data_IF_927027784296
#
_entry.id   IF_927027784296
#
_cell.length_a   1.000
_cell.length_b   1.000
_cell.length_c   1.000
_cell.angle_alpha   90.00
_cell.angle_beta   90.00
_cell.angle_gamma   90.00
#
_symmetry.space_group_name_H-M   'P 1'
#
loop_
_entity.id
_entity.type
_entity.pdbx_description
1 polymer ?
#
# COMPACT_ATOMS: atom_id res chain seq x y z
N UNK A 1 6.26 -2.01 13.66
CA UNK A 1 5.01 -0.82 13.06
C UNK A 1 4.02 -1.13 13.71
N UNK A 2 2.64 -0.28 14.03
CA UNK A 2 1.51 -0.17 14.33
C UNK A 2 1.06 -0.19 13.75
N UNK A 3 -0.15 -1.21 13.25
CA UNK A 3 -1.50 -0.60 12.75
C UNK A 3 -2.51 -0.08 13.22
N UNK A 4 -3.84 1.23 13.05
CA UNK A 4 -4.57 1.56 13.56
C UNK A 4 -5.78 1.25 12.92
N UNK A 5 -6.41 -0.10 13.68
CA UNK A 5 -7.83 -0.32 12.95
C UNK A 5 -8.49 0.53 13.62
N UNK A 6 -9.86 0.92 12.52
CA UNK A 6 -11.04 0.96 12.41
C UNK A 6 -12.31 0.62 13.39
N UNK A 7 -12.17 -0.16 14.12
CA UNK A 7 -12.86 -1.27 15.10
C UNK A 7 -13.18 -0.79 16.38
N UNK A 8 -14.70 -0.97 16.56
CA UNK A 8 -15.50 0.16 17.60
C UNK A 8 -15.17 -0.16 18.75
N UNK A 9 -15.18 1.41 19.62
CA UNK A 9 -14.59 0.88 21.31
C UNK A 9 -14.95 -0.72 22.12
N UNK A 10 -14.74 -1.50 22.15
CA UNK A 10 -15.04 -2.41 23.04
C UNK A 10 -15.15 -3.89 22.52
N UNK A 11 -14.88 -3.52 20.87
CA UNK A 11 -14.93 -4.56 20.40
C UNK A 11 -13.25 -4.74 19.94
N UNK A 12 -12.31 -6.44 19.68
CA UNK A 12 -11.37 -6.60 18.92
C UNK A 12 -10.67 -5.89 17.95
N UNK A 13 -9.43 -5.17 17.88
CA UNK A 13 -9.11 -4.05 17.05
C UNK A 13 -9.10 -5.32 15.51
N UNK A 14 -8.64 -6.87 15.45
CA UNK A 14 -9.01 -7.41 14.33
C UNK A 14 -10.47 -7.19 13.73
N UNK A 15 -11.54 -7.43 14.41
CA UNK A 15 -12.72 -6.51 13.43
C UNK A 15 -13.14 -5.78 12.81
N UNK A 16 -12.13 -5.03 12.48
CA UNK A 16 -12.05 -3.74 11.57
C UNK A 16 -12.17 -3.82 10.45
N UNK A 17 -12.64 -3.17 9.21
CA UNK A 17 -12.27 -3.01 7.77
C UNK A 17 -10.95 -2.52 7.70
N UNK A 18 -10.73 -1.33 8.13
CA UNK A 18 -9.61 -0.66 7.43
C UNK A 18 -8.53 -0.50 8.90
N UNK A 19 -7.36 -0.68 8.39
CA UNK A 19 -5.63 -1.15 8.99
C UNK A 19 -4.82 0.05 8.31
N UNK A 20 -4.90 1.21 8.94
CA UNK A 20 -3.52 2.26 8.67
C UNK A 20 -2.65 1.95 9.32
N UNK A 21 -1.65 1.87 8.67
CA UNK A 21 -0.10 2.36 9.35
C UNK A 21 0.72 2.96 8.28
N UNK A 22 1.65 4.16 9.38
CA UNK A 22 1.89 5.26 8.64
C UNK A 22 3.80 5.14 9.41
N UNK A 23 4.53 5.21 8.74
CA UNK A 23 6.21 5.51 8.72
C UNK A 23 6.58 6.66 7.92
N UNK A 24 6.64 8.55 8.61
CA UNK A 24 7.31 9.35 7.92
C UNK A 24 5.80 9.20 6.57
N UNK A 25 6.27 9.71 5.69
CA UNK A 25 5.53 9.72 4.63
C UNK A 25 4.63 9.02 4.02
N UNK A 26 5.12 8.02 4.45
CA UNK A 26 4.04 6.64 3.90
C UNK A 26 3.10 6.51 4.93
N UNK A 27 1.93 6.46 3.93
CA UNK A 27 0.64 5.55 4.29
C UNK A 27 0.30 5.05 3.57
N UNK A 28 -0.29 3.93 4.18
CA UNK A 28 -0.28 2.50 4.15
C UNK A 28 -2.36 2.20 4.52
N UNK A 29 -2.86 1.85 3.87
CA UNK A 29 -4.29 0.61 3.89
C UNK A 29 -4.14 -0.50 3.66
N UNK A 30 -4.36 -1.19 4.74
CA UNK A 30 -5.39 -2.63 4.07
C UNK A 30 -6.57 -2.96 4.68
N UNK A 31 -7.15 -2.74 3.57
CA UNK A 31 -8.37 -2.96 4.05
C UNK A 31 -9.61 -3.76 3.25
N UNK A 32 -10.91 -3.88 3.93
CA UNK A 32 -11.91 -4.40 2.89
C UNK A 32 -12.68 -3.46 2.37
N UNK A 33 -13.23 -3.60 1.40
CA UNK A 33 -14.36 -3.01 0.26
C UNK A 33 -15.53 -3.11 0.13
N UNK A 34 -16.87 -2.61 0.79
CA UNK A 34 -17.88 -2.94 1.12
C UNK A 34 -18.97 -3.73 -0.14
N UNK A 35 -19.18 -5.13 -0.34
CA UNK A 35 -19.43 -5.91 -1.44
C UNK A 35 -18.54 -6.62 -2.53
N UNK A 36 -17.23 -6.56 -1.78
CA UNK A 36 -16.08 -7.32 -2.39
C UNK A 36 -15.75 -8.12 -1.30
N UNK A 37 -15.38 -9.55 -1.85
CA UNK A 37 -14.39 -10.16 -0.75
C UNK A 37 -13.19 -9.99 -0.98
N UNK A 38 -12.03 -10.42 0.28
CA UNK A 38 -10.88 -10.42 0.25
C UNK A 38 -10.00 -8.98 0.84
N UNK A 39 -8.50 -8.35 0.39
CA UNK A 39 -8.16 -7.66 1.13
C UNK A 39 -7.67 -6.54 0.28
N UNK A 40 -7.53 -5.22 -0.33
CA UNK A 40 -7.20 -4.73 -0.68
C UNK A 40 -6.04 -3.43 -0.08
N UNK A 41 -5.29 -3.39 -0.73
CA UNK A 41 -4.07 -2.32 -0.08
C UNK A 41 -4.16 -1.10 -1.06
N UNK A 42 -3.59 -0.16 -0.60
CA UNK A 42 -3.51 1.59 -0.50
C UNK A 42 -2.99 2.15 -0.09
N UNK A 43 -1.70 3.11 -1.10
CA UNK A 43 -1.17 3.55 -0.70
C UNK A 43 -0.69 4.70 -1.25
N UNK A 44 -1.43 6.14 -0.94
CA UNK A 44 -1.46 7.40 -1.86
C UNK A 44 0.06 7.63 -2.08
N UNK A 45 0.92 7.43 -1.14
CA UNK A 45 2.30 8.13 -1.62
C UNK A 45 3.00 7.24 -2.96
N UNK A 46 2.84 6.06 -3.15
CA UNK A 46 3.20 5.49 -4.17
C UNK A 46 1.67 5.23 -5.14
N UNK A 47 1.19 5.73 -5.59
CA UNK A 47 0.00 6.07 -6.11
C UNK A 47 -1.13 4.84 -6.42
N UNK A 48 -0.96 3.60 -5.38
CA UNK A 48 -1.62 2.48 -5.23
C UNK A 48 -2.91 2.98 -4.62
N UNK A 49 -4.05 2.18 -5.56
CA UNK A 49 -5.47 2.58 -5.15
C UNK A 49 -5.77 0.87 -5.17
N UNK A 50 -6.49 0.58 -4.03
CA UNK A 50 -7.23 -0.55 -4.22
C UNK A 50 -6.84 -1.77 -4.76
N UNK A 51 -5.39 -1.83 -4.87
CA UNK A 51 -4.73 -3.16 -5.28
C UNK A 51 -5.19 -4.48 -4.19
N UNK A 52 -5.67 -5.23 -5.25
CA UNK A 52 -6.74 -6.98 -4.54
C UNK A 52 -5.41 -7.76 -4.00
N UNK A 53 -4.67 -7.56 -2.57
CA UNK A 53 -4.04 -8.75 -2.03
C UNK A 53 -4.29 -10.46 -2.50
N UNK A 54 -3.79 -11.24 -2.38
CA UNK A 54 -4.26 -12.92 -2.52
C UNK A 54 -4.60 -13.34 -1.55
N UNK A 55 -3.93 -12.67 0.06
CA UNK A 55 -4.04 -13.33 1.07
C UNK A 55 -5.70 -13.04 1.54
N UNK A 56 -6.27 -14.41 2.03
CA UNK A 56 -7.51 -14.05 3.21
C UNK A 56 -6.92 -14.01 4.52
N UNK A 57 -6.22 -13.58 4.92
CA UNK A 57 -6.14 -12.98 6.35
C UNK A 57 -5.16 -12.05 6.35
N UNK A 58 -5.57 -11.47 7.40
CA UNK A 58 -5.46 -9.63 8.16
C UNK A 58 -3.78 -10.01 7.78
N UNK A 59 -3.29 -10.68 8.65
CA UNK A 59 -1.83 -10.83 8.98
C UNK A 59 -0.90 -11.32 7.36
N UNK A 60 -1.27 -12.03 6.94
CA UNK A 60 -1.09 -13.07 5.69
C UNK A 60 -1.15 -11.22 4.47
N UNK A 61 -2.66 -10.75 4.33
CA UNK A 61 -2.41 -9.69 3.75
C UNK A 61 -1.84 -8.05 3.80
N UNK A 62 -1.39 -8.15 5.80
CA UNK A 62 -0.24 -7.29 5.54
C UNK A 62 1.27 -7.67 5.32
N UNK A 63 1.34 -8.76 5.34
CA UNK A 63 2.78 -9.32 4.57
C UNK A 63 2.68 -9.08 3.38
N UNK A 64 2.04 -9.21 2.27
CA UNK A 64 2.12 -9.30 1.10
C UNK A 64 1.88 -7.02 0.66
N UNK A 65 0.92 -6.93 1.36
CA UNK A 65 1.65 -5.33 0.93
C UNK A 65 2.47 -4.76 1.49
N UNK A 66 3.38 -5.32 1.99
CA UNK A 66 4.58 -5.55 2.30
C UNK A 66 5.68 -5.27 1.27
N UNK A 67 5.26 -6.60 0.71
CA UNK A 67 6.41 -6.83 -0.44
C UNK A 67 5.96 -6.35 -1.58
N UNK A 68 4.57 -5.67 -1.93
CA UNK A 68 3.98 -4.83 -3.39
C UNK A 68 4.87 -3.51 -2.68
N UNK A 69 4.89 -3.04 -1.88
CA UNK A 69 5.20 -1.48 -1.76
C UNK A 69 6.76 -1.81 -1.32
N UNK A 70 7.46 -2.45 -1.16
CA UNK A 70 9.04 -2.90 -1.44
C UNK A 70 9.56 -3.16 -2.89
N UNK A 71 8.48 -3.46 -3.63
CA UNK A 71 8.74 -3.68 -4.98
C UNK A 71 8.66 -2.37 -6.11
N UNK A 72 7.93 -1.79 -5.77
CA UNK A 72 7.42 -0.14 -6.28
C UNK A 72 8.06 0.76 -5.93
N UNK A 73 8.76 0.47 -4.48
CA UNK A 73 9.75 2.16 -4.26
C UNK A 73 11.00 1.14 -4.83
N UNK A 74 11.42 -0.26 -5.04
CA UNK A 74 12.53 -0.69 -5.71
C UNK A 74 12.37 -0.42 -7.20
N UNK A 75 11.35 -0.31 -7.97
CA UNK A 75 11.06 -0.38 -9.58
C UNK A 75 11.29 1.47 -9.29
N UNK A 76 10.48 2.28 -8.48
CA UNK A 76 11.05 4.00 -8.70
C UNK A 76 12.21 4.15 -8.55
N UNK A 77 13.11 3.65 -7.56
CA UNK A 77 14.31 4.02 -7.66
C UNK A 77 14.85 3.24 -8.54
N UNK A 78 15.12 2.64 -9.71
CA UNK A 78 15.61 2.22 -10.88
C UNK A 78 15.18 3.10 -11.69
N UNK A 79 14.02 4.09 -11.78
CA UNK A 79 13.37 4.94 -13.05
C UNK A 79 14.57 6.06 -12.40
N UNK A 80 14.42 6.38 -11.35
CA UNK A 80 14.90 7.61 -10.82
C UNK A 80 15.79 7.82 -11.31
N UNK A 81 17.00 6.48 -11.01
CA UNK A 81 18.87 6.24 -11.05
C UNK A 81 18.69 6.12 -12.61
N UNK A 82 17.65 5.67 -13.25
CA UNK A 82 17.86 5.94 -15.01
C UNK A 82 17.75 7.34 -15.28
N UNK A 83 16.51 8.18 -14.87
CA UNK A 83 16.29 9.19 -15.47
C UNK A 83 17.45 10.45 -15.08
N UNK A 84 18.27 10.26 -13.79
CA UNK A 84 19.48 10.79 -13.47
C UNK A 84 20.18 10.58 -14.46
N UNK A 85 20.35 9.44 -15.30
CA UNK A 85 21.78 9.76 -16.54
C UNK A 85 21.26 9.51 -17.87
N UNK A 86 19.95 9.50 -18.01
CA UNK A 86 19.93 10.27 -19.60
C UNK A 86 19.94 11.43 -19.80
N UNK A 87 20.39 11.58 -21.23
CA UNK A 87 20.72 13.13 -21.55
C UNK A 87 19.24 14.43 -21.26
N UNK A 88 19.05 15.19 -21.21
CA UNK A 88 17.71 16.04 -21.55
C UNK A 88 17.93 16.10 -23.10
N UNK A 89 16.84 16.12 -23.33
CA UNK A 89 16.09 16.00 -24.64
C UNK A 89 15.02 16.86 -24.41
N UNK A 90 14.43 18.04 -25.35
CA UNK A 90 13.34 18.18 -25.36
C UNK A 90 12.76 18.58 -26.68
N UNK A 91 11.19 17.37 -26.73
CA UNK A 91 10.25 17.70 -27.98
C UNK A 91 8.78 18.25 -27.61
N UNK A 92 8.56 18.20 -28.67
CA UNK A 92 7.09 18.56 -28.66
C UNK A 92 6.08 16.77 -28.52
N UNK A 93 4.98 16.77 -27.95
CA UNK A 93 4.06 15.77 -28.33
C UNK A 93 3.22 15.42 -29.46
#
# INVERSE_FOLDING_TARGET
MKFKSNAKYGKPVESGTIFEGRIGNLKVFVHKIIHLEGWFLSCSTLQISQMSLKSDTLMGAISEAKDVLRKAVDDLQKDVDSLCKEEIEISRY
#
